data_IF_689487441386
#
_entry.id   IF_689487441386
#
_cell.length_a   1.000
_cell.length_b   1.000
_cell.length_c   1.000
_cell.angle_alpha   90.00
_cell.angle_beta   90.00
_cell.angle_gamma   90.00
#
_symmetry.space_group_name_H-M   'P 1'
#
loop_
_entity.id
_entity.type
_entity.pdbx_description
1 polymer ?
#
# COMPACT_ATOMS: atom_id res chain seq x y z
N UNK A 1 -11.75 11.11 -26.00
CA UNK A 1 -10.40 11.33 -25.18
C UNK A 1 -10.37 10.47 -24.41
N UNK A 2 -10.03 9.34 -24.31
CA UNK A 2 -9.72 7.68 -24.05
C UNK A 2 -8.05 7.98 -23.30
N UNK A 3 -7.76 8.57 -21.74
CA UNK A 3 -6.83 8.33 -21.15
C UNK A 3 -7.04 6.86 -20.38
N UNK A 4 -6.50 5.96 -20.75
CA UNK A 4 -6.15 4.54 -20.06
C UNK A 4 -4.83 4.98 -19.50
N UNK A 5 -4.98 4.65 -18.33
CA UNK A 5 -3.84 3.97 -17.46
C UNK A 5 -2.44 4.49 -17.61
N UNK A 6 -1.52 4.79 -16.28
CA UNK A 6 -0.62 4.36 -16.24
C UNK A 6 -0.44 5.05 -14.82
N UNK A 7 0.14 4.50 -13.59
CA UNK A 7 0.59 4.69 -12.09
C UNK A 7 0.39 3.74 -11.32
N UNK A 8 1.07 2.17 -11.55
CA UNK A 8 1.02 1.45 -10.93
C UNK A 8 2.27 0.08 -11.56
N UNK A 9 3.28 0.53 -11.66
CA UNK A 9 4.21 -0.59 -11.83
C UNK A 9 5.89 0.47 -10.70
N UNK A 10 5.45 0.24 -9.76
CA UNK A 10 6.53 0.33 -8.72
C UNK A 10 7.13 -0.71 -7.30
N UNK A 11 6.69 -1.98 -7.99
CA UNK A 11 7.22 -3.49 -7.05
C UNK A 11 7.60 -4.50 -7.76
N UNK A 12 7.94 -4.40 -9.04
CA UNK A 12 8.36 -6.11 -9.64
C UNK A 12 10.26 -5.84 -10.45
N UNK A 13 11.00 -5.29 -9.85
CA UNK A 13 12.24 -5.01 -10.83
C UNK A 13 13.43 -4.34 -10.07
N UNK A 14 14.15 -5.96 -8.96
CA UNK A 14 15.24 -5.62 -8.85
C UNK A 14 16.07 -6.06 -10.15
N UNK A 15 17.11 -5.19 -10.36
CA UNK A 15 17.95 -5.38 -10.87
C UNK A 15 19.29 -6.82 -10.94
N UNK A 16 18.98 -7.43 -11.62
CA UNK A 16 19.22 -8.31 -11.96
C UNK A 16 21.21 -8.25 -12.50
N UNK A 17 22.30 -8.23 -11.51
CA UNK A 17 23.44 -8.27 -11.87
C UNK A 17 24.19 -9.49 -11.43
N UNK A 18 24.70 -10.38 -12.19
CA UNK A 18 25.79 -11.52 -11.49
C UNK A 18 25.97 -12.27 -11.67
N UNK A 19 25.87 -12.73 -12.78
CA UNK A 19 26.60 -14.49 -13.38
C UNK A 19 27.85 -14.97 -12.62
N UNK A 20 27.70 -15.32 -11.48
CA UNK A 20 28.33 -16.26 -10.69
C UNK A 20 28.39 -17.40 -9.74
N UNK A 21 29.04 -18.24 -10.66
CA UNK A 21 29.19 -20.04 -10.07
C UNK A 21 27.79 -20.43 -8.85
N UNK A 22 27.79 -21.63 -9.49
CA UNK A 22 27.11 -22.43 -8.40
C UNK A 22 27.66 -23.05 -7.65
N UNK A 23 27.53 -23.06 -5.88
CA UNK A 23 28.14 -23.37 -4.85
C UNK A 23 27.08 -23.44 -3.61
N UNK A 24 26.90 -24.53 -3.20
CA UNK A 24 26.35 -24.74 -1.60
C UNK A 24 24.81 -24.49 -1.24
N UNK A 25 24.30 -25.43 -0.93
CA UNK A 25 23.31 -25.93 0.15
C UNK A 25 23.53 -24.94 1.15
N UNK A 26 22.12 -23.67 1.06
CA UNK A 26 22.20 -22.88 2.20
C UNK A 26 20.78 -22.99 2.36
N UNK A 27 20.08 -24.02 2.99
CA UNK A 27 19.08 -23.59 3.80
C UNK A 27 19.02 -22.62 4.83
N UNK A 28 19.03 -21.67 4.94
CA UNK A 28 18.58 -21.08 5.59
C UNK A 28 17.14 -20.17 5.91
N UNK A 29 16.75 -20.72 6.39
CA UNK A 29 15.93 -19.95 7.60
C UNK A 29 14.41 -18.89 7.97
N UNK A 30 13.40 -19.44 6.96
CA UNK A 30 12.04 -18.49 6.91
C UNK A 30 10.82 -19.14 7.17
N UNK A 31 10.54 -20.25 8.21
CA UNK A 31 9.35 -20.58 8.36
C UNK A 31 8.91 -19.21 9.05
N UNK A 32 8.78 -18.44 8.18
CA UNK A 32 7.44 -17.52 8.97
C UNK A 32 6.73 -17.23 8.70
N UNK A 33 5.72 -18.33 9.80
CA UNK A 33 3.92 -17.98 10.00
C UNK A 33 3.17 -18.72 8.99
N UNK A 34 2.58 -19.58 9.59
CA UNK A 34 1.79 -20.14 8.61
C UNK A 34 0.01 -19.18 8.85
N UNK A 35 0.62 -18.01 9.37
CA UNK A 35 -0.70 -16.89 9.45
C UNK A 35 -1.11 -16.23 8.04
N UNK A 36 -2.16 -15.35 8.20
CA UNK A 36 -2.74 -14.89 6.74
C UNK A 36 -1.76 -13.58 6.85
N UNK A 37 -1.11 -13.13 5.65
CA UNK A 37 -0.18 -12.12 5.88
C UNK A 37 -0.47 -10.68 6.15
N UNK A 38 -2.35 -11.07 5.42
CA UNK A 38 -3.23 -9.64 5.37
C UNK A 38 -3.37 -9.51 6.96
N UNK A 39 -3.47 -10.46 7.86
CA UNK A 39 -4.10 -10.64 9.60
C UNK A 39 -3.02 -9.93 10.11
N UNK A 40 -1.62 -10.05 9.38
CA UNK A 40 -0.51 -10.44 10.63
C UNK A 40 0.12 -8.57 10.26
N UNK A 41 -0.49 -8.14 8.70
CA UNK A 41 -0.08 -6.72 8.27
C UNK A 41 -1.28 -5.39 10.04
N UNK A 42 -2.56 -6.42 9.60
CA UNK A 42 -3.49 -5.43 10.48
C UNK A 42 -3.05 -5.06 12.07
N UNK A 43 -2.28 -6.91 12.39
CA UNK A 43 -2.06 -6.83 13.71
C UNK A 43 -0.89 -5.76 14.50
N UNK A 44 0.08 -5.46 13.06
CA UNK A 44 1.11 -4.70 13.09
C UNK A 44 0.46 -3.37 12.97
N UNK A 45 -0.16 -2.82 12.40
CA UNK A 45 -0.78 -1.82 12.17
C UNK A 45 -1.15 -1.19 13.29
N UNK A 46 -2.12 -1.91 14.22
CA UNK A 46 -3.10 -1.89 15.23
C UNK A 46 -1.74 -1.63 16.32
N UNK A 47 -0.99 -2.54 16.45
CA UNK A 47 0.11 -2.32 17.71
C UNK A 47 0.66 -0.82 17.37
N UNK A 48 1.23 -0.47 15.85
CA UNK A 48 2.04 0.79 15.91
C UNK A 48 1.40 2.06 16.16
N UNK A 49 0.21 2.28 15.31
CA UNK A 49 -0.90 3.10 15.65
C UNK A 49 -1.56 3.37 16.79
N UNK A 50 -1.82 2.38 17.80
CA UNK A 50 -2.31 2.14 19.17
C UNK A 50 -4.05 2.04 18.59
N UNK A 51 -4.12 1.92 17.50
CA UNK A 51 -5.90 1.69 16.89
C UNK A 51 -5.91 0.27 17.82
N UNK A 52 -7.45 -0.80 17.72
CA UNK A 52 -7.79 -1.93 18.42
C UNK A 52 -7.87 -2.30 17.45
N UNK A 53 -6.91 -3.80 17.24
CA UNK A 53 -6.62 -4.96 16.14
C UNK A 53 -8.12 -5.53 15.52
N UNK A 54 -8.93 -5.73 16.53
CA UNK A 54 -10.59 -6.38 16.51
C UNK A 54 -11.26 -5.30 15.54
N UNK A 55 -11.22 -3.94 15.42
CA UNK A 55 -11.84 -2.91 14.76
C UNK A 55 -11.36 -3.25 13.71
N UNK A 56 -9.66 -3.25 13.53
CA UNK A 56 -8.99 -2.91 12.06
C UNK A 56 -9.65 -4.15 10.78
N UNK A 57 -9.28 -5.32 11.96
CA UNK A 57 -9.85 -6.53 11.49
C UNK A 57 -11.41 -6.62 10.45
N UNK A 58 -11.88 -6.17 11.73
CA UNK A 58 -13.72 -6.04 11.39
C UNK A 58 -14.28 -4.99 10.04
N UNK A 59 -13.40 -4.09 10.60
CA UNK A 59 -13.57 -3.19 9.29
C UNK A 59 -12.57 -3.45 7.80
N UNK A 60 -11.97 -4.28 8.00
CA UNK A 60 -11.32 -4.48 6.55
C UNK A 60 -11.97 -5.73 6.07
N UNK A 61 -12.31 -6.43 6.87
CA UNK A 61 -13.85 -7.31 6.40
C UNK A 61 -14.86 -6.67 5.82
N UNK A 62 -15.28 -5.92 6.58
CA UNK A 62 -16.68 -5.40 5.35
C UNK A 62 -15.98 -4.73 4.70
N UNK A 63 -14.86 -3.91 4.68
CA UNK A 63 -14.26 -2.94 3.05
C UNK A 63 -14.82 -3.59 1.81
N UNK A 64 -13.53 -4.59 2.61
CA UNK A 64 -13.15 -5.56 1.05
C UNK A 64 -12.99 -7.52 1.08
N UNK A 65 -13.38 -7.28 2.56
CA UNK A 65 -13.64 -8.99 2.80
C UNK A 65 -12.05 -9.61 2.95
N UNK A 66 -10.91 -8.65 3.62
CA UNK A 66 -9.73 -8.69 3.75
C UNK A 66 -8.77 -9.23 2.25
N UNK A 67 -9.81 -8.45 1.24
CA UNK A 67 -8.79 -8.50 0.11
C UNK A 67 -8.25 -7.21 -0.41
N UNK A 68 -6.77 -7.24 -0.12
CA UNK A 68 -6.16 -6.10 -0.21
C UNK A 68 -5.62 -5.58 -1.68
N UNK A 69 -6.29 -6.42 -2.80
CA UNK A 69 -6.53 -5.68 -4.12
C UNK A 69 -8.10 -5.27 -4.40
N UNK A 70 -8.62 -4.75 -3.41
CA UNK A 70 -10.16 -4.97 -3.60
C UNK A 70 -10.28 -3.10 -4.53
N UNK A 71 -11.31 -3.16 -5.41
CA UNK A 71 -11.73 -2.03 -6.32
C UNK A 71 -12.81 -1.95 -6.12
N UNK A 72 -13.32 -0.67 -6.14
CA UNK A 72 -14.84 -0.57 -5.90
C UNK A 72 -15.17 -0.17 -7.51
N UNK A 73 -16.54 -0.92 -8.26
CA UNK A 73 -16.70 -0.49 -9.60
C UNK A 73 -17.61 1.17 -9.64
N UNK A 74 -18.14 1.52 -8.86
CA UNK A 74 -18.45 3.11 -8.85
C UNK A 74 -17.79 4.36 -7.85
N UNK A 75 -16.58 4.01 -7.39
CA UNK A 75 -15.90 4.99 -6.99
C UNK A 75 -14.37 4.58 -7.23
N UNK A 76 -13.78 5.31 -6.66
CA UNK A 76 -11.86 5.20 -6.32
C UNK A 76 -11.81 4.50 -5.43
N UNK A 77 -12.40 4.31 -4.50
CA UNK A 77 -12.17 3.25 -3.01
C UNK A 77 -11.54 2.13 -3.42
N UNK A 78 -9.84 2.10 -2.88
CA UNK A 78 -9.20 0.42 -3.24
C UNK A 78 -8.49 0.27 -2.04
N UNK A 79 -8.28 -0.84 -1.92
CA UNK A 79 -7.57 -1.30 -0.94
C UNK A 79 -8.39 -2.47 0.34
N UNK A 80 -7.46 -2.46 1.40
CA UNK A 80 -8.60 -3.33 2.60
C UNK A 80 -9.23 -2.28 3.24
N UNK A 81 -8.87 -0.77 3.53
CA UNK A 81 -10.06 -0.41 4.11
C UNK A 81 -10.77 0.99 3.03
N UNK A 82 -10.77 0.66 1.22
CA UNK A 82 -11.34 1.50 0.45
C UNK A 82 -11.26 2.99 0.66
N UNK A 83 -10.12 3.10 0.76
CA UNK A 83 -10.05 4.62 0.36
C UNK A 83 -10.51 5.27 -0.35
N UNK A 84 -10.36 6.64 -0.59
CA UNK A 84 -10.81 7.46 -1.64
C UNK A 84 -9.63 8.20 -1.72
N UNK A 85 -8.92 7.70 -3.56
CA UNK A 85 -7.62 8.24 -3.72
C UNK A 85 -7.76 10.22 -3.25
N UNK A 86 -8.46 10.65 -3.66
CA UNK A 86 -8.14 12.02 -3.78
C UNK A 86 -8.31 12.35 -1.93
N UNK A 87 -8.63 12.11 -1.02
CA UNK A 87 -8.92 11.98 -0.14
C UNK A 87 -7.24 11.35 0.62
N UNK A 88 -6.77 9.98 0.09
CA UNK A 88 -5.71 9.15 0.77
C UNK A 88 -4.17 10.68 0.10
N UNK A 89 -4.42 10.84 -1.49
CA UNK A 89 -3.45 11.86 -1.95
C UNK A 89 -3.59 13.72 -1.11
N UNK A 90 -4.60 13.98 -0.68
CA UNK A 90 -4.63 14.89 0.31
C UNK A 90 -4.05 14.93 1.75
N UNK A 91 -4.71 13.90 2.44
CA UNK A 91 -3.56 12.88 3.79
C UNK A 91 -2.18 12.92 3.85
N UNK A 92 -1.88 12.26 2.63
CA UNK A 92 -0.16 12.14 2.27
C UNK A 92 0.56 13.50 1.67
N UNK A 93 -0.29 14.89 1.33
CA UNK A 93 0.49 15.81 0.93
C UNK A 93 0.72 16.61 2.08
N UNK A 94 -0.23 16.65 2.39
CA UNK A 94 -0.61 17.39 3.73
C UNK A 94 0.10 16.76 5.10
N UNK A 95 0.32 15.50 5.29
CA UNK A 95 0.87 15.16 6.87
C UNK A 95 2.14 13.90 6.32
N UNK A 96 2.33 13.86 5.38
CA UNK A 96 3.26 12.26 4.94
C UNK A 96 4.55 13.15 5.08
N UNK A 97 4.80 14.59 4.74
CA UNK A 97 6.36 14.62 5.27
C UNK A 97 6.52 14.57 7.15
N UNK A 98 5.62 14.96 7.72
CA UNK A 98 5.70 15.01 9.07
C UNK A 98 6.07 12.91 9.60
N UNK A 99 5.44 12.44 9.11
CA UNK A 99 4.83 10.65 9.15
C UNK A 99 6.47 10.30 8.79
N UNK A 100 7.12 10.49 7.81
CA UNK A 100 8.73 10.49 6.82
C UNK A 100 8.41 10.04 5.82
N UNK A 101 6.99 10.44 5.03
CA UNK A 101 6.95 10.40 3.73
C UNK A 101 7.32 11.04 2.72
N UNK A 102 7.98 12.47 3.26
CA UNK A 102 8.13 13.58 2.68
C UNK A 102 8.07 13.00 1.11
N UNK A 103 8.93 12.13 0.78
CA UNK A 103 9.08 11.56 -0.94
C UNK A 103 7.92 11.37 -1.65
N UNK A 104 7.04 10.70 -1.11
CA UNK A 104 5.68 10.40 -1.77
C UNK A 104 5.02 11.72 -1.64
N UNK A 105 4.91 12.47 -0.17
CA UNK A 105 4.15 14.09 -0.65
C UNK A 105 4.58 14.92 -1.76
N UNK A 106 5.85 14.85 -1.90
CA UNK A 106 6.51 15.76 -2.68
C UNK A 106 6.01 15.51 -4.29
N UNK A 107 5.75 14.07 -4.64
CA UNK A 107 5.44 13.46 -6.00
C UNK A 107 3.90 14.42 -6.01
N UNK A 108 3.05 14.28 -5.23
CA UNK A 108 1.92 15.02 -5.47
C UNK A 108 1.72 16.18 -5.05
N UNK A 109 0.85 16.62 -6.35
CA UNK A 109 0.76 18.10 -6.75
C UNK A 109 -0.95 18.46 -6.55
N UNK A 110 -1.17 19.46 -6.19
CA UNK A 110 -2.57 20.40 -6.08
C UNK A 110 -2.49 21.03 -7.03
N UNK A 111 -3.92 20.38 -7.88
CA UNK A 111 -4.54 21.06 -8.37
C UNK A 111 -5.11 22.48 -8.22
N UNK A 112 -4.97 23.81 -9.34
CA UNK A 112 -5.71 24.72 -9.28
C UNK A 112 -7.69 24.59 -9.12
N UNK A 113 -7.93 23.61 -9.39
CA UNK A 113 -9.36 22.99 -9.40
C UNK A 113 -9.90 22.30 -8.24
N UNK A 114 -8.68 22.21 -7.18
CA UNK A 114 -9.24 21.89 -6.37
C UNK A 114 -9.05 19.92 -6.16
N UNK A 115 -8.38 19.80 -6.71
CA UNK A 115 -7.68 17.99 -6.44
C UNK A 115 -6.40 17.66 -6.41
N UNK A 116 -5.86 16.78 -6.08
CA UNK A 116 -4.54 16.39 -6.33
C UNK A 116 -4.24 15.34 -7.19
N UNK A 117 -2.95 15.06 -8.06
CA UNK A 117 -2.43 14.63 -9.21
C UNK A 117 -0.75 13.55 -8.58
N UNK A 118 -0.56 12.80 -9.09
CA UNK A 118 0.75 12.32 -9.08
C UNK A 118 1.67 12.68 -10.07
N UNK A 119 2.99 13.10 -10.35
CA UNK A 119 3.37 13.58 -11.25
C UNK A 119 5.58 13.06 -10.74
#
# INVERSE_FOLDING_TARGET
MPLHRAAMFLFSSTPSQGTASQGVNAQATGRAASGNPVIDAIRQGAEKTGAAFDYLLSTAQRESSLNPSAKAGSSSATGLFQFIEQTWLGVMKQDGPELGLGSYADAITARSSGGYTVS
#
